data_IF_768772318786
#
_entry.id   IF_768772318786
#
_cell.length_a   1.000
_cell.length_b   1.000
_cell.length_c   1.000
_cell.angle_alpha   90.00
_cell.angle_beta   90.00
_cell.angle_gamma   90.00
#
_symmetry.space_group_name_H-M   'P 1'
#
loop_
_entity.id
_entity.type
_entity.pdbx_description
1 polymer ?
#
# COMPACT_ATOMS: atom_id res chain seq x y z
N UNK A 1 3.25 -23.02 -13.47
CA UNK A 1 2.94 -23.23 -12.00
C UNK A 1 2.28 -21.97 -11.03
N UNK A 2 1.37 -22.28 -10.16
CA UNK A 2 1.00 -23.51 -9.66
C UNK A 2 1.64 -23.28 -8.08
N UNK A 3 1.04 -22.36 -7.39
CA UNK A 3 1.22 -21.68 -5.53
C UNK A 3 2.09 -20.38 -5.92
N UNK A 4 1.30 -19.06 -6.69
CA UNK A 4 2.10 -17.69 -6.50
C UNK A 4 1.96 -17.27 -5.22
N UNK A 5 3.16 -16.98 -4.43
CA UNK A 5 3.17 -15.93 -3.38
C UNK A 5 2.33 -14.71 -4.26
N UNK A 6 1.71 -14.20 -3.13
CA UNK A 6 0.88 -12.52 -3.26
C UNK A 6 0.93 -12.15 -2.24
N UNK A 7 2.08 -11.26 -2.73
CA UNK A 7 2.87 -10.16 -2.20
C UNK A 7 2.01 -9.16 -2.58
N UNK A 8 1.64 -8.59 -1.00
CA UNK A 8 0.92 -7.60 -0.60
C UNK A 8 1.19 -6.78 0.53
N UNK A 9 0.50 -5.98 0.96
CA UNK A 9 0.51 -4.59 1.78
C UNK A 9 -0.74 -4.81 2.79
N UNK A 10 -0.23 -4.70 3.94
CA UNK A 10 -1.87 -4.78 5.23
C UNK A 10 -0.86 -3.52 6.50
N UNK A 11 -1.72 -3.18 6.71
CA UNK A 11 -1.61 -2.24 8.00
C UNK A 11 -2.21 -3.13 9.36
N UNK A 12 -0.80 -2.89 10.17
CA UNK A 12 -1.08 -3.33 11.73
C UNK A 12 -0.79 -1.87 12.41
N UNK A 13 -1.70 -2.23 13.73
CA UNK A 13 -1.83 -1.72 14.36
C UNK A 13 -1.95 -1.58 16.13
N UNK A 14 -1.63 -0.93 16.78
CA UNK A 14 -1.08 -1.28 18.08
C UNK A 14 -0.72 0.11 19.34
N UNK A 15 -0.89 -0.44 20.19
CA UNK A 15 0.08 1.21 21.41
C UNK A 15 1.19 1.03 21.15
N UNK A 16 1.71 -0.25 21.03
CA UNK A 16 3.52 0.18 20.62
C UNK A 16 3.73 -0.69 19.46
N UNK A 17 5.13 -0.57 18.93
CA UNK A 17 5.89 -1.38 17.94
C UNK A 17 5.78 -3.10 18.40
N UNK A 18 5.52 -3.42 19.60
CA UNK A 18 5.37 -5.10 20.16
C UNK A 18 4.25 -4.94 20.37
N UNK A 19 3.44 -4.46 19.99
CA UNK A 19 2.11 -5.22 20.71
C UNK A 19 1.01 -4.69 19.18
N UNK A 20 1.67 -5.19 18.54
CA UNK A 20 0.48 -4.87 16.46
C UNK A 20 -0.61 -6.27 16.79
N UNK A 21 -1.90 -5.62 16.20
CA UNK A 21 -2.64 -6.28 15.59
C UNK A 21 -3.06 -5.89 14.47
N UNK A 22 -3.81 -6.81 13.46
CA UNK A 22 -4.25 -6.17 11.89
C UNK A 22 -5.33 -4.91 12.41
N UNK A 23 -5.13 -4.02 11.50
CA UNK A 23 -5.88 -3.03 12.05
C UNK A 23 -6.98 -3.25 11.70
N UNK A 24 -8.36 -3.02 12.52
CA UNK A 24 -10.01 -3.08 13.09
C UNK A 24 -10.24 -1.55 11.41
N UNK A 25 -11.56 -2.68 11.30
CA UNK A 25 -12.18 -1.99 10.03
C UNK A 25 -11.30 -1.38 8.27
N UNK A 26 -10.23 -2.21 8.27
CA UNK A 26 -9.18 -2.15 7.55
C UNK A 26 -9.24 -3.26 6.48
N UNK A 27 -9.44 -3.18 5.28
CA UNK A 27 -9.13 -4.36 4.54
C UNK A 27 -7.86 -5.15 4.61
N UNK A 28 -7.80 -6.05 4.33
CA UNK A 28 -6.51 -7.33 4.36
C UNK A 28 -6.09 -8.02 3.62
N UNK A 29 -5.42 -7.81 2.56
CA UNK A 29 -4.71 -6.95 2.37
C UNK A 29 -5.66 -5.46 2.16
N UNK A 30 -4.62 -4.20 2.50
CA UNK A 30 -5.17 -2.80 1.87
C UNK A 30 -4.49 -2.54 0.13
N UNK A 31 -3.48 -3.06 -0.36
CA UNK A 31 -3.20 -3.26 -1.04
C UNK A 31 -2.23 -4.13 -1.74
N UNK A 32 -2.78 -4.42 -3.28
CA UNK A 32 -2.11 -5.62 -3.70
C UNK A 32 -1.81 -5.15 -5.13
N UNK A 33 -1.44 -6.34 -5.92
CA UNK A 33 -0.84 -6.01 -7.29
C UNK A 33 -2.31 -5.70 -8.17
N UNK A 34 -3.53 -5.99 -8.08
CA UNK A 34 -4.79 -6.30 -8.42
C UNK A 34 -5.27 -4.69 -8.08
N UNK A 35 -4.58 -3.92 -7.69
CA UNK A 35 -5.02 -2.52 -6.93
C UNK A 35 -4.39 -1.22 -7.94
N UNK A 36 -3.38 -2.11 -8.64
CA UNK A 36 -2.69 -1.17 -9.23
C UNK A 36 -2.97 -0.66 -10.82
N UNK A 37 -3.30 0.44 -11.24
CA UNK A 37 -3.76 0.62 -12.19
C UNK A 37 -3.41 1.18 -13.75
N UNK A 38 -1.89 1.36 -13.84
CA UNK A 38 -1.53 1.94 -14.38
C UNK A 38 0.01 1.10 -14.90
N UNK A 39 0.55 0.15 -14.52
CA UNK A 39 1.27 -0.93 -14.76
C UNK A 39 0.81 -2.40 -14.77
N UNK A 40 1.17 -3.08 -15.58
CA UNK A 40 0.88 -4.78 -15.37
C UNK A 40 2.12 -5.50 -14.13
N UNK A 41 1.76 -5.40 -13.04
CA UNK A 41 2.34 -5.41 -11.44
C UNK A 41 2.14 -6.96 -11.10
N UNK A 42 2.92 -7.42 -11.01
CA UNK A 42 3.52 -8.91 -10.42
C UNK A 42 3.24 -8.73 -8.83
N UNK A 43 4.15 -8.12 -8.35
CA UNK A 43 3.32 -7.85 -6.78
C UNK A 43 3.88 -6.22 -6.54
N UNK A 44 3.39 -6.25 -5.16
CA UNK A 44 3.79 -4.52 -4.62
C UNK A 44 4.40 -5.18 -3.33
N UNK A 45 5.57 -4.19 -2.78
CA UNK A 45 6.48 -4.40 -1.26
C UNK A 45 6.58 -3.00 -0.92
N UNK A 46 7.83 -3.21 0.52
CA UNK A 46 8.01 -2.61 0.90
C UNK A 46 7.79 -1.10 0.98
N UNK A 47 6.23 -0.86 1.68
CA UNK A 47 6.05 0.57 1.60
C UNK A 47 6.58 1.62 2.72
N UNK A 48 6.53 2.63 2.33
CA UNK A 48 6.89 3.60 3.06
C UNK A 48 5.60 4.73 3.11
N UNK A 49 5.36 5.38 4.57
CA UNK A 49 4.16 6.49 4.42
C UNK A 49 4.12 7.53 5.42
N UNK A 50 3.58 8.85 4.57
CA UNK A 50 4.06 10.10 4.39
C UNK A 50 2.39 10.90 4.88
N UNK A 51 2.05 11.64 6.28
CA UNK A 51 1.05 11.93 6.54
C UNK A 51 1.47 13.52 6.73
N UNK A 52 0.95 13.97 5.91
CA UNK A 52 0.89 15.27 5.61
C UNK A 52 -1.11 15.87 6.19
N UNK A 53 -0.13 17.64 6.39
CA UNK A 53 -1.35 18.11 7.02
C UNK A 53 -2.48 18.12 5.60
N UNK A 54 -3.51 17.82 6.02
CA UNK A 54 -4.60 18.21 4.98
C UNK A 54 -4.86 19.35 4.51
N UNK A 55 -4.80 19.59 3.23
CA UNK A 55 -5.02 20.65 2.28
C UNK A 55 -6.45 21.09 2.43
N UNK A 56 -6.84 22.56 2.56
CA UNK A 56 -8.17 23.03 2.50
C UNK A 56 -8.55 23.03 1.51
N UNK A 57 -8.38 22.43 0.45
CA UNK A 57 -8.98 22.05 -0.68
C UNK A 57 -9.44 20.56 -0.62
N UNK A 58 -9.51 19.56 0.22
CA UNK A 58 -9.86 18.88 0.93
C UNK A 58 -9.09 17.37 0.34
N UNK A 59 -8.50 17.98 -0.09
CA UNK A 59 -6.90 16.22 -0.45
C UNK A 59 -6.64 15.33 0.97
N UNK A 60 -6.15 14.33 0.16
CA UNK A 60 -5.39 13.31 1.07
C UNK A 60 -4.63 13.53 2.40
N UNK A 61 -4.45 13.03 3.50
CA UNK A 61 -4.00 13.39 4.17
C UNK A 61 -2.40 12.32 4.81
N UNK A 62 -2.88 11.33 3.88
CA UNK A 62 -1.81 10.12 3.58
C UNK A 62 -0.89 9.43 2.53
N UNK A 63 0.05 9.49 2.19
CA UNK A 63 0.86 9.22 0.86
C UNK A 63 1.35 7.73 1.01
N UNK A 64 1.35 6.55 0.48
CA UNK A 64 2.52 5.72 0.54
C UNK A 64 2.63 5.25 -0.87
N UNK A 65 4.45 5.32 -0.58
CA UNK A 65 4.91 4.77 -1.97
C UNK A 65 5.79 3.23 -1.50
N UNK A 66 5.92 2.74 -2.31
CA UNK A 66 5.73 1.50 -2.33
C UNK A 66 6.68 0.68 -3.64
N UNK A 67 7.58 -0.52 -3.43
CA UNK A 67 8.05 -0.93 -4.72
C UNK A 67 6.60 -1.69 -5.40
N UNK A 68 6.62 -1.66 -7.00
CA UNK A 68 5.83 -2.36 -7.68
C UNK A 68 6.73 -3.20 -8.60
N UNK A 69 6.69 -4.58 -8.68
CA UNK A 69 7.17 -5.02 -9.83
C UNK A 69 6.34 -5.21 -11.40
N UNK A 70 6.67 -3.95 -12.42
CA UNK A 70 6.51 -4.05 -13.62
C UNK A 70 6.67 -4.84 -14.66
N UNK A 71 5.72 -5.95 -15.00
CA UNK A 71 6.20 -6.94 -16.30
C UNK A 71 6.71 -6.37 -17.41
N UNK A 72 6.13 -5.20 -17.73
CA UNK A 72 6.39 -4.92 -19.29
C UNK A 72 8.18 -4.45 -18.96
N UNK A 73 8.37 -3.71 -18.34
CA UNK A 73 10.04 -3.52 -18.01
C UNK A 73 11.17 -4.18 -17.17
N UNK A 74 10.67 -5.46 -16.40
CA UNK A 74 11.06 -6.31 -15.60
C UNK A 74 12.43 -5.42 -14.69
N UNK A 75 11.31 -4.85 -13.85
CA UNK A 75 12.04 -3.76 -12.96
C UNK A 75 10.81 -3.75 -12.03
N UNK A 76 11.59 -3.40 -10.97
CA UNK A 76 11.41 -2.89 -9.58
C UNK A 76 11.36 -1.10 -9.59
N UNK A 77 10.18 -0.72 -9.43
CA UNK A 77 9.67 0.46 -9.49
C UNK A 77 8.92 1.17 -8.80
N UNK A 78 9.07 2.73 -8.16
CA UNK A 78 7.84 3.11 -7.30
C UNK A 78 6.52 3.29 -7.26
N UNK A 79 6.04 2.75 -6.71
CA UNK A 79 4.49 3.03 -6.80
C UNK A 79 4.47 3.95 -6.01
N UNK A 80 2.98 4.75 -6.02
CA UNK A 80 2.20 5.64 -5.65
C UNK A 80 0.89 5.81 -5.48
N UNK A 81 0.01 5.28 -3.88
CA UNK A 81 -1.06 5.70 -3.45
C UNK A 81 -0.95 6.83 -2.66
N UNK A 82 -2.78 7.10 -2.57
CA UNK A 82 -2.92 7.90 -1.37
C UNK A 82 -4.28 8.15 -0.87
N UNK A 83 -4.63 8.42 0.68
CA UNK A 83 -5.38 7.79 1.37
C UNK A 83 -6.00 9.09 2.24
N UNK A 84 -7.34 8.87 2.23
CA UNK A 84 -7.88 10.23 3.40
C UNK A 84 -7.76 9.77 4.93
N UNK A 85 -7.66 8.59 4.97
CA UNK A 85 -7.85 8.15 6.59
C UNK A 85 -6.27 7.15 6.92
N UNK A 86 -5.49 6.71 5.79
CA UNK A 86 -4.58 5.98 6.03
C UNK A 86 -5.00 4.34 5.88
N UNK A 87 -6.12 3.58 5.42
CA UNK A 87 -6.65 2.45 5.88
C UNK A 87 -7.41 1.94 4.43
N UNK A 88 -8.37 2.92 3.85
CA UNK A 88 -8.42 2.26 2.39
C UNK A 88 -7.42 3.11 1.42
N UNK A 89 -6.98 2.68 0.04
CA UNK A 89 -5.93 2.97 -0.27
C UNK A 89 -6.78 2.59 -1.89
#
# INVERSE_FOLDING_TARGET
MNLRWNWSISIYAGTDPRHLTPAADTPTPVLSRADVTDVPASFVADPFMLRTQRRDDGGDAWHMFFEVWNDDTEQGEIGYASSGDGRAW
#
